data_IF_006445271776
#
_entry.id   IF_006445271776
#
_cell.length_a   1.000
_cell.length_b   1.000
_cell.length_c   1.000
_cell.angle_alpha   90.00
_cell.angle_beta   90.00
_cell.angle_gamma   90.00
#
_symmetry.space_group_name_H-M   'P 1'
#
loop_
_entity.id
_entity.type
_entity.pdbx_description
1 polymer ?
#
# COMPACT_ATOMS: atom_id res chain seq x y z
N UNK A 1 27.22 -69.98 16.86
CA UNK A 1 27.20 -71.95 16.97
C UNK A 1 27.08 -72.33 18.00
N UNK A 2 25.17 -72.44 17.84
CA UNK A 2 24.85 -73.41 19.19
C UNK A 2 24.15 -71.93 19.88
N UNK A 3 22.82 -71.88 20.14
CA UNK A 3 21.53 -73.03 19.72
C UNK A 3 21.70 -73.57 21.25
N UNK A 4 20.45 -72.73 22.03
CA UNK A 4 19.61 -73.37 23.58
C UNK A 4 18.05 -72.56 23.38
N UNK A 5 16.78 -73.45 22.77
CA UNK A 5 15.96 -73.64 22.98
C UNK A 5 15.59 -74.17 24.40
N UNK A 6 14.95 -73.35 25.09
CA UNK A 6 13.90 -74.11 26.44
C UNK A 6 12.62 -73.93 25.86
N UNK A 7 11.73 -74.93 25.75
CA UNK A 7 10.27 -74.72 26.21
C UNK A 7 9.47 -74.01 27.15
N UNK A 8 8.25 -73.58 26.70
CA UNK A 8 6.85 -73.43 27.65
C UNK A 8 7.01 -74.53 28.78
N UNK A 9 5.37 -73.83 29.76
CA UNK A 9 3.95 -74.08 29.34
C UNK A 9 3.69 -72.87 30.22
N UNK A 10 2.24 -72.56 30.15
CA UNK A 10 1.12 -71.86 31.16
C UNK A 10 0.39 -71.04 30.14
N UNK A 11 -0.76 -71.69 29.49
CA UNK A 11 -2.34 -71.12 29.60
C UNK A 11 -3.20 -71.24 30.79
N UNK A 12 -3.50 -70.28 30.05
CA UNK A 12 -4.79 -69.51 31.08
C UNK A 12 -5.77 -68.73 29.97
N UNK A 13 -7.21 -69.66 29.94
CA UNK A 13 -8.13 -69.12 28.84
C UNK A 13 -8.93 -68.62 29.95
N UNK A 14 -9.29 -67.10 29.14
CA UNK A 14 -10.36 -66.30 29.78
C UNK A 14 -11.29 -66.47 28.56
N UNK A 15 -12.28 -66.86 28.02
CA UNK A 15 -13.23 -66.78 27.07
C UNK A 15 -14.19 -65.69 27.33
N UNK A 16 -14.19 -64.28 27.18
CA UNK A 16 -15.85 -63.92 26.99
C UNK A 16 -15.94 -63.45 25.72
N UNK A 17 -17.27 -64.50 25.12
CA UNK A 17 -18.32 -63.98 24.11
C UNK A 17 -18.72 -61.98 24.58
N UNK A 18 -18.54 -61.70 23.11
CA UNK A 18 -19.84 -60.62 23.05
C UNK A 18 -19.95 -60.19 21.81
N UNK A 19 -20.69 -60.55 20.74
CA UNK A 19 -21.21 -60.59 19.87
C UNK A 19 -21.69 -59.11 19.38
N UNK A 20 -21.43 -58.32 18.86
CA UNK A 20 -22.27 -57.33 18.10
C UNK A 20 -21.96 -56.70 16.61
N UNK A 21 -22.80 -57.43 15.71
CA UNK A 21 -22.38 -56.69 14.03
C UNK A 21 -22.99 -56.01 13.96
N UNK A 22 -22.11 -54.87 13.98
CA UNK A 22 -22.56 -53.28 13.22
C UNK A 22 -22.01 -53.70 11.74
N UNK A 23 -22.89 -53.61 10.62
CA UNK A 23 -22.94 -53.49 10.23
C UNK A 23 -22.50 -51.64 9.79
N UNK A 24 -21.23 -51.76 9.24
CA UNK A 24 -20.86 -50.36 8.82
C UNK A 24 -21.11 -50.35 7.11
N UNK A 25 -22.30 -50.07 6.37
CA UNK A 25 -22.46 -49.96 5.15
C UNK A 25 -22.00 -48.95 4.91
N UNK A 26 -20.58 -49.03 4.13
CA UNK A 26 -19.74 -48.30 2.97
C UNK A 26 -20.86 -47.36 2.29
N UNK A 27 -20.67 -45.92 3.36
CA UNK A 27 -21.56 -44.94 2.37
C UNK A 27 -20.76 -44.54 0.74
N UNK A 28 -20.75 -45.44 -0.06
CA UNK A 28 -19.94 -44.68 -1.50
C UNK A 28 -20.31 -43.32 -1.02
N UNK A 29 -19.70 -42.29 -0.92
CA UNK A 29 -18.81 -40.95 -1.58
C UNK A 29 -18.80 -40.90 -3.27
N UNK A 30 -20.35 -40.90 -3.37
CA UNK A 30 -20.71 -39.76 -4.63
C UNK A 30 -19.80 -39.09 -4.92
N UNK A 31 -18.87 -38.67 -5.42
CA UNK A 31 -18.15 -37.80 -5.69
C UNK A 31 -19.00 -36.64 -6.41
N UNK A 32 -19.72 -35.67 -5.88
CA UNK A 32 -20.84 -35.00 -6.97
C UNK A 32 -19.46 -34.13 -7.35
N UNK A 33 -18.81 -34.21 -8.38
CA UNK A 33 -17.81 -33.38 -9.50
C UNK A 33 -18.92 -32.08 -8.72
N UNK A 34 -18.70 -30.71 -8.06
CA UNK A 34 -19.02 -29.42 -8.56
C UNK A 34 -18.35 -28.70 -9.99
N UNK A 35 -19.25 -29.29 -11.08
CA UNK A 35 -19.02 -28.20 -12.39
C UNK A 35 -19.22 -27.15 -12.21
N UNK A 36 -18.72 -26.03 -12.22
CA UNK A 36 -18.84 -24.69 -11.63
C UNK A 36 -19.22 -24.79 -13.20
N UNK A 37 -20.76 -24.25 -12.97
CA UNK A 37 -21.27 -23.20 -14.38
C UNK A 37 -21.07 -22.39 -13.89
N UNK A 38 -20.55 -21.45 -15.06
CA UNK A 38 -20.35 -20.42 -15.55
C UNK A 38 -22.26 -19.62 -15.38
N UNK A 39 -23.19 -19.60 -14.42
CA UNK A 39 -24.41 -19.03 -13.88
C UNK A 39 -24.18 -17.72 -14.93
N UNK A 40 -24.28 -17.10 -16.00
CA UNK A 40 -24.08 -15.74 -16.33
C UNK A 40 -25.60 -15.03 -15.92
N UNK A 41 -25.35 -14.40 -14.73
CA UNK A 41 -26.34 -13.43 -13.76
C UNK A 41 -25.10 -12.60 -13.98
N UNK A 42 -25.61 -11.68 -15.19
CA UNK A 42 -24.73 -10.18 -14.95
C UNK A 42 -26.06 -9.48 -15.95
N UNK A 43 -27.25 -9.23 -15.90
CA UNK A 43 -28.27 -8.77 -17.55
C UNK A 43 -28.32 -7.62 -18.01
N UNK A 44 -27.48 -7.01 -16.43
CA UNK A 44 -27.14 -5.31 -16.74
C UNK A 44 -25.86 -5.07 -16.82
N UNK A 45 -25.06 -6.13 -17.22
CA UNK A 45 -23.43 -5.49 -17.55
C UNK A 45 -22.57 -4.78 -16.08
N UNK A 46 -23.53 -4.95 -14.62
CA UNK A 46 -22.48 -4.17 -13.82
C UNK A 46 -21.19 -4.43 -13.23
N UNK A 47 -21.23 -6.24 -13.67
CA UNK A 47 -20.04 -6.90 -13.02
C UNK A 47 -18.48 -6.95 -14.27
N UNK A 48 -18.67 -6.35 -14.87
CA UNK A 48 -17.77 -6.47 -16.25
C UNK A 48 -17.21 -7.98 -16.67
N UNK A 49 -16.30 -7.61 -17.92
CA UNK A 49 -15.72 -9.22 -18.01
C UNK A 49 -15.16 -9.91 -17.09
N UNK A 50 -15.32 -10.98 -16.62
CA UNK A 50 -14.12 -12.14 -15.46
C UNK A 50 -12.82 -11.53 -16.08
N UNK A 51 -12.17 -11.09 -15.09
CA UNK A 51 -10.53 -10.36 -15.02
C UNK A 51 -9.86 -11.84 -14.82
N UNK A 52 -9.24 -12.66 -15.95
CA UNK A 52 -7.93 -13.68 -15.57
C UNK A 52 -6.79 -13.35 -14.52
N UNK A 53 -6.27 -14.53 -14.28
CA UNK A 53 -5.04 -14.51 -13.12
C UNK A 53 -5.07 -14.65 -12.37
N UNK A 54 -6.08 -14.55 -11.28
CA UNK A 54 -6.44 -15.05 -10.10
C UNK A 54 -5.33 -15.99 -9.52
N UNK A 55 -5.55 -16.90 -9.89
CA UNK A 55 -5.13 -18.23 -9.95
C UNK A 55 -3.33 -18.08 -10.39
N UNK A 56 -2.68 -17.69 -10.90
CA UNK A 56 -1.01 -16.80 -11.61
C UNK A 56 -1.04 -16.20 -9.88
N UNK A 57 -1.74 -15.39 -9.77
CA UNK A 57 -1.37 -14.25 -8.41
C UNK A 57 -1.34 -14.98 -7.60
N UNK A 58 -2.01 -16.05 -6.96
CA UNK A 58 -2.01 -16.62 -5.81
C UNK A 58 -0.72 -17.54 -5.90
N UNK A 59 -0.74 -18.50 -6.69
CA UNK A 59 0.35 -19.34 -7.27
C UNK A 59 2.04 -18.51 -6.92
N UNK A 60 2.02 -17.39 -7.25
CA UNK A 60 2.87 -16.14 -7.43
C UNK A 60 3.01 -15.89 -5.62
N UNK A 61 2.22 -15.76 -4.99
CA UNK A 61 2.16 -15.28 -3.79
C UNK A 61 2.56 -16.20 -2.64
N UNK A 62 1.89 -17.55 -3.29
CA UNK A 62 2.53 -18.93 -2.61
C UNK A 62 3.82 -19.54 -2.77
N UNK A 63 4.22 -19.22 -3.89
CA UNK A 63 5.82 -19.23 -4.24
C UNK A 63 6.68 -18.47 -3.44
N UNK A 64 6.13 -16.89 -3.33
CA UNK A 64 7.12 -16.07 -2.60
C UNK A 64 6.93 -16.60 -0.82
N UNK A 65 5.23 -16.84 -0.49
CA UNK A 65 5.30 -17.42 0.81
C UNK A 65 6.55 -18.49 1.31
N UNK A 66 6.45 -19.33 0.38
CA UNK A 66 7.26 -20.36 0.98
C UNK A 66 8.87 -20.62 0.39
N UNK A 67 9.11 -19.86 -0.45
CA UNK A 67 10.86 -19.62 -0.85
C UNK A 67 11.33 -18.47 -1.03
N UNK A 68 11.94 -18.59 0.52
CA UNK A 68 13.18 -17.22 0.73
C UNK A 68 13.93 -16.36 -0.08
N UNK A 69 14.22 -17.73 -0.91
CA UNK A 69 15.09 -16.69 -1.87
C UNK A 69 14.48 -16.01 -3.02
N UNK A 70 13.41 -16.63 -3.17
CA UNK A 70 12.49 -15.94 -4.32
C UNK A 70 12.02 -14.51 -3.96
N UNK A 71 11.66 -14.31 -2.19
CA UNK A 71 11.43 -13.62 -1.75
C UNK A 71 12.83 -12.07 -1.82
N UNK A 72 13.96 -12.91 -1.17
CA UNK A 72 14.62 -11.48 -1.34
C UNK A 72 15.05 -11.20 -2.53
N UNK A 73 15.26 -12.19 -3.97
CA UNK A 73 15.08 -11.99 -5.28
C UNK A 73 14.48 -10.82 -5.65
N UNK A 74 13.12 -10.90 -5.26
CA UNK A 74 12.31 -9.94 -5.84
C UNK A 74 12.48 -8.74 -5.08
N UNK A 75 12.68 -8.33 -3.62
CA UNK A 75 12.71 -7.82 -2.86
C UNK A 75 14.66 -7.04 -3.11
N UNK A 76 15.50 -7.50 -3.75
CA UNK A 76 16.43 -7.37 -4.34
C UNK A 76 16.04 -6.51 -5.63
N UNK A 77 15.15 -6.92 -6.71
CA UNK A 77 14.70 -6.28 -7.85
C UNK A 77 14.29 -5.17 -7.55
N UNK A 78 12.93 -5.04 -6.36
CA UNK A 78 12.45 -3.71 -6.02
C UNK A 78 13.68 -2.72 -5.87
N UNK A 79 14.68 -3.07 -4.81
CA UNK A 79 15.34 -2.11 -4.78
C UNK A 79 16.20 -1.29 -5.56
N UNK A 80 17.01 -2.16 -6.81
CA UNK A 80 18.04 -1.86 -7.87
C UNK A 80 16.64 -1.07 -8.55
N UNK A 81 15.43 -1.34 -8.95
CA UNK A 81 14.08 -0.26 -9.90
C UNK A 81 14.04 0.83 -8.95
N UNK A 82 14.42 0.86 -7.67
CA UNK A 82 13.99 2.19 -7.25
C UNK A 82 15.04 2.86 -6.75
N UNK A 83 16.60 2.38 -6.89
CA UNK A 83 17.88 2.78 -7.18
C UNK A 83 17.77 3.65 -8.31
N UNK A 84 17.40 2.78 -9.32
CA UNK A 84 17.88 3.29 -10.58
C UNK A 84 16.76 4.61 -10.75
N UNK A 85 15.64 4.60 -10.38
CA UNK A 85 14.75 5.85 -10.26
C UNK A 85 15.19 6.96 -9.70
N UNK A 86 15.46 6.66 -8.35
CA UNK A 86 16.08 7.71 -7.50
C UNK A 86 17.77 8.24 -8.49
N UNK A 87 18.36 7.10 -9.35
CA UNK A 87 19.13 7.95 -10.01
C UNK A 87 18.91 8.88 -11.09
N UNK A 88 17.85 8.70 -11.39
CA UNK A 88 17.41 9.43 -12.64
C UNK A 88 16.68 10.56 -12.25
N UNK A 89 16.41 10.84 -11.30
CA UNK A 89 15.53 11.99 -10.46
C UNK A 89 16.88 12.73 -9.94
N UNK A 90 18.22 12.53 -9.74
CA UNK A 90 19.22 13.05 -9.07
C UNK A 90 19.74 13.55 -10.34
N UNK A 91 19.91 12.47 -11.51
CA UNK A 91 20.50 13.24 -13.31
C UNK A 91 19.68 14.13 -13.58
N UNK A 92 18.33 14.35 -13.19
CA UNK A 92 17.73 15.67 -14.06
C UNK A 92 17.73 17.11 -12.97
N UNK A 93 18.06 17.73 -14.05
CA UNK A 93 18.30 19.56 -13.88
C UNK A 93 17.10 20.32 -13.69
N UNK A 94 16.82 21.04 -12.63
CA UNK A 94 16.22 21.90 -12.58
C UNK A 94 16.08 23.08 -13.29
N UNK A 95 15.64 23.38 -14.10
CA UNK A 95 16.07 24.81 -15.00
C UNK A 95 15.81 25.77 -14.11
N UNK A 96 16.07 27.00 -14.26
CA UNK A 96 16.13 28.29 -13.37
C UNK A 96 15.01 29.06 -14.15
N UNK A 97 14.34 29.04 -15.52
CA UNK A 97 13.68 29.63 -16.13
C UNK A 97 12.47 29.45 -15.83
N UNK A 98 10.64 30.59 -16.21
CA UNK A 98 9.54 29.29 -15.95
C UNK A 98 9.58 28.56 -17.29
N UNK A 99 9.31 29.16 -18.42
CA UNK A 99 9.57 28.32 -19.99
C UNK A 99 10.18 26.85 -19.22
N UNK A 100 11.56 26.62 -19.11
CA UNK A 100 12.21 25.64 -19.06
C UNK A 100 11.66 24.83 -17.68
N UNK A 101 11.12 25.49 -16.42
CA UNK A 101 10.40 24.97 -15.53
C UNK A 101 8.68 24.04 -15.98
N UNK A 102 8.43 25.15 -17.06
CA UNK A 102 7.46 24.12 -18.09
C UNK A 102 7.46 23.36 -18.56
N UNK A 103 8.62 23.01 -19.59
CA UNK A 103 8.81 22.43 -20.81
C UNK A 103 9.44 20.67 -20.01
N UNK A 104 10.04 21.47 -18.65
CA UNK A 104 10.89 19.99 -17.56
C UNK A 104 9.22 19.29 -16.90
N UNK A 105 8.29 19.47 -16.47
CA UNK A 105 7.50 18.78 -16.53
C UNK A 105 6.75 18.33 -17.57
N UNK A 106 6.42 19.34 -18.78
CA UNK A 106 5.78 18.34 -19.88
C UNK A 106 6.71 16.92 -20.47
N UNK A 107 8.20 16.81 -20.17
CA UNK A 107 8.84 16.12 -20.35
C UNK A 107 9.25 15.15 -19.09
N UNK A 108 8.36 15.25 -17.64
CA UNK A 108 8.24 14.34 -16.62
C UNK A 108 7.00 13.53 -17.20
N UNK A 109 7.67 12.19 -16.44
CA UNK A 109 6.90 10.72 -17.11
C UNK A 109 5.95 11.24 -15.37
N UNK A 110 4.41 10.63 -16.11
CA UNK A 110 3.08 10.89 -14.76
C UNK A 110 3.20 10.31 -13.83
N UNK A 111 4.16 8.99 -13.61
CA UNK A 111 4.58 8.40 -12.40
C UNK A 111 5.66 9.16 -11.55
N UNK A 112 6.46 9.89 -12.05
CA UNK A 112 7.39 11.32 -11.18
C UNK A 112 7.05 12.45 -11.10
N UNK A 113 5.95 12.79 -11.66
CA UNK A 113 5.46 14.33 -11.75
C UNK A 113 4.90 14.37 -10.23
N UNK A 114 4.46 13.79 -9.32
CA UNK A 114 4.04 14.09 -7.99
C UNK A 114 5.04 14.17 -7.32
N UNK A 115 6.07 13.22 -7.51
CA UNK A 115 7.86 13.82 -6.52
C UNK A 115 8.20 15.04 -7.32
N UNK A 116 8.38 15.38 -8.47
CA UNK A 116 8.49 16.68 -8.84
C UNK A 116 8.01 17.75 -8.62
N UNK A 117 6.34 17.77 -8.51
CA UNK A 117 5.80 18.60 -7.89
C UNK A 117 5.94 18.75 -6.79
N UNK A 118 6.24 17.83 -5.50
CA UNK A 118 6.34 17.57 -4.44
C UNK A 118 7.94 18.81 -4.03
N UNK A 119 8.55 18.13 -5.04
CA UNK A 119 10.23 18.56 -4.63
C UNK A 119 10.54 20.29 -5.09
N UNK A 120 9.43 20.82 -6.24
CA UNK A 120 9.64 21.92 -6.90
C UNK A 120 8.44 22.86 -6.50
N UNK A 121 7.67 22.41 -5.55
CA UNK A 121 6.34 23.66 -4.46
C UNK A 121 6.88 24.79 -4.38
N UNK A 122 8.08 24.99 -3.89
CA UNK A 122 8.47 27.18 -3.31
C UNK A 122 8.32 27.19 -4.89
N UNK A 123 8.90 26.76 -6.33
CA UNK A 123 8.57 27.35 -7.59
C UNK A 123 7.55 27.51 -7.61
N UNK A 124 6.59 26.49 -7.76
CA UNK A 124 4.99 26.52 -7.93
C UNK A 124 3.72 27.76 -7.54
N UNK A 125 4.64 28.59 -7.62
CA UNK A 125 3.69 30.03 -6.85
C UNK A 125 2.50 30.73 -8.31
N UNK A 126 2.12 31.41 -7.55
CA UNK A 126 1.25 32.42 -8.54
C UNK A 126 1.80 32.90 -10.01
N UNK A 127 2.86 33.26 -10.17
CA UNK A 127 3.10 33.54 -10.92
C UNK A 127 3.99 32.86 -12.21
N UNK A 128 4.50 31.56 -11.87
CA UNK A 128 4.47 30.25 -12.15
C UNK A 128 3.05 29.89 -13.14
N UNK A 129 1.62 29.95 -12.91
CA UNK A 129 0.23 29.47 -12.94
C UNK A 129 0.18 31.07 -13.72
N UNK A 130 0.46 32.22 -13.57
CA UNK A 130 -0.08 32.73 -14.47
C UNK A 130 0.76 33.18 -15.60
N UNK A 131 1.96 32.66 -16.03
CA UNK A 131 2.99 32.66 -17.01
C UNK A 131 2.18 31.34 -17.72
N UNK A 132 1.84 30.14 -17.49
CA UNK A 132 1.29 29.33 -18.13
C UNK A 132 -0.24 30.26 -18.28
N UNK A 133 -0.75 30.65 -17.79
CA UNK A 133 -2.07 31.10 -18.59
C UNK A 133 -1.79 32.38 -19.58
N UNK A 134 -1.16 33.34 -19.51
CA UNK A 134 -0.37 34.06 -20.54
C UNK A 134 -0.09 32.97 -21.66
N UNK A 135 0.73 31.99 -21.77
CA UNK A 135 0.99 31.46 -22.87
C UNK A 135 -0.19 30.75 -23.31
N UNK A 136 -1.22 30.08 -22.48
CA UNK A 136 -1.92 29.98 -23.16
C UNK A 136 -2.87 30.99 -23.92
N UNK A 137 -3.10 32.00 -23.27
CA UNK A 137 -3.70 33.25 -24.12
C UNK A 137 -3.11 33.43 -25.25
N UNK A 138 -1.96 33.60 -25.45
CA UNK A 138 -1.15 33.67 -26.41
C UNK A 138 -1.81 32.59 -28.06
N UNK A 139 -1.61 31.46 -27.19
CA UNK A 139 -1.95 30.51 -28.46
C UNK A 139 -3.29 30.33 -28.73
N UNK A 140 -4.25 30.19 -27.81
CA UNK A 140 -5.70 30.54 -28.16
C UNK A 140 -6.18 31.69 -28.86
N UNK A 141 -5.45 33.20 -28.76
CA UNK A 141 -6.29 34.07 -29.42
C UNK A 141 -5.52 34.79 -30.36
N UNK A 142 -4.06 33.32 -31.04
CA UNK A 142 -3.22 33.47 -32.14
C UNK A 142 -4.74 33.24 -33.27
N UNK A 143 -3.47 34.80 -34.43
CA UNK A 143 -4.65 35.06 -35.51
C UNK A 143 -4.48 33.55 -36.59
N UNK A 144 -3.49 32.84 -36.39
CA UNK A 144 -3.49 32.05 -37.67
C UNK A 144 -3.33 30.71 -36.44
N UNK A 145 -4.27 29.88 -36.38
CA UNK A 145 -4.21 28.17 -35.75
C UNK A 145 -3.63 27.43 -36.63
N UNK A 146 -2.84 26.78 -36.48
CA UNK A 146 -1.68 25.46 -36.82
C UNK A 146 -2.21 24.35 -35.81
N UNK A 147 -2.20 23.06 -36.21
CA UNK A 147 -2.53 21.83 -35.71
C UNK A 147 -1.65 21.85 -34.45
N UNK A 148 -0.72 22.13 -34.53
CA UNK A 148 0.71 22.28 -33.93
C UNK A 148 0.39 23.36 -32.56
N UNK A 149 -0.42 24.46 -32.79
CA UNK A 149 -0.48 25.37 -31.85
C UNK A 149 -1.94 24.63 -31.26
N UNK A 150 -2.72 23.92 -31.73
CA UNK A 150 -3.87 23.34 -31.13
C UNK A 150 -3.64 22.05 -30.14
N UNK A 151 -2.06 21.50 -30.54
CA UNK A 151 -1.78 20.32 -29.65
C UNK A 151 -0.77 20.88 -28.62
N UNK A 152 -0.09 21.84 -28.75
CA UNK A 152 0.47 22.57 -27.53
C UNK A 152 -0.63 23.18 -26.32
N UNK A 153 -1.69 23.66 -27.04
CA UNK A 153 -2.72 24.45 -26.31
C UNK A 153 -3.40 23.26 -25.05
N UNK A 154 -3.54 22.03 -25.83
CA UNK A 154 -3.87 20.72 -25.29
C UNK A 154 -2.77 20.03 -23.85
N UNK A 155 -1.83 20.16 -24.27
CA UNK A 155 -0.70 19.71 -23.73
C UNK A 155 -0.10 20.57 -22.65
N UNK A 156 -0.65 21.88 -22.79
CA UNK A 156 -0.33 23.23 -21.49
C UNK A 156 -1.70 22.82 -20.58
N UNK A 157 -2.92 22.82 -21.24
CA UNK A 157 -3.78 22.85 -20.48
C UNK A 157 -3.83 21.56 -19.45
N UNK A 158 -3.27 20.19 -20.13
CA UNK A 158 -3.36 19.32 -19.49
C UNK A 158 -2.60 19.15 -18.04
N UNK A 159 -0.87 19.72 -18.34
CA UNK A 159 -0.05 19.95 -17.56
C UNK A 159 -0.51 21.28 -16.30
N UNK A 160 -1.26 22.16 -16.88
CA UNK A 160 -1.68 23.15 -15.76
C UNK A 160 -2.60 22.42 -14.85
N UNK A 161 -3.22 21.87 -15.47
CA UNK A 161 -4.76 20.89 -14.92
C UNK A 161 -3.86 19.75 -13.35
N UNK A 162 -3.20 19.24 -13.81
CA UNK A 162 -2.16 18.22 -13.27
C UNK A 162 -1.41 19.30 -12.07
N UNK A 163 -0.49 19.99 -12.61
CA UNK A 163 -0.03 20.90 -11.25
C UNK A 163 -0.47 21.79 -10.54
N UNK A 164 -2.03 21.86 -10.39
CA UNK A 164 -2.82 22.85 -9.64
C UNK A 164 -3.21 21.62 -8.87
N UNK A 165 -4.10 20.39 -8.89
CA UNK A 165 -4.75 19.47 -8.44
C UNK A 165 -3.57 18.45 -7.12
N UNK A 166 -2.24 18.93 -8.13
CA UNK A 166 -1.26 17.85 -7.33
C UNK A 166 -0.46 18.77 -6.14
N UNK A 167 -0.23 20.11 -6.63
CA UNK A 167 -0.55 21.25 -5.52
C UNK A 167 -1.14 21.58 -4.11
N UNK A 168 -2.47 21.28 -5.01
CA UNK A 168 -3.77 21.41 -3.68
C UNK A 168 -3.17 20.23 -2.84
N UNK A 169 -3.25 19.00 -3.58
CA UNK A 169 -3.14 17.54 -2.87
C UNK A 169 -1.83 17.74 -1.86
N UNK A 170 -0.42 18.13 -2.23
CA UNK A 170 0.39 18.12 -1.33
C UNK A 170 0.28 19.04 -0.41
N UNK A 171 -0.55 20.27 -0.81
CA UNK A 171 -0.77 21.27 0.17
C UNK A 171 -1.36 21.07 1.75
N UNK A 172 -2.26 20.08 1.16
CA UNK A 172 -3.05 19.49 1.86
C UNK A 172 -2.61 18.29 2.35
N UNK A 173 -2.27 17.39 2.11
CA UNK A 173 -1.18 16.67 2.88
C UNK A 173 -0.17 16.99 3.91
N UNK A 174 0.29 18.55 3.39
CA UNK A 174 1.00 18.77 4.30
C UNK A 174 0.38 19.37 5.64
N UNK A 175 -0.61 20.04 5.81
CA UNK A 175 -1.66 20.43 6.39
C UNK A 175 -1.43 19.12 7.54
N UNK A 176 -2.01 18.25 7.24
CA UNK A 176 -2.57 17.00 7.93
C UNK A 176 -1.70 16.59 8.34
N UNK A 177 -0.07 16.50 7.73
CA UNK A 177 0.97 16.30 8.71
C UNK A 177 1.72 17.00 9.64
N UNK A 178 1.40 18.29 9.53
CA UNK A 178 1.40 19.74 10.54
C UNK A 178 0.34 19.30 12.25
N UNK A 179 -0.81 19.09 11.56
CA UNK A 179 -1.54 18.97 12.48
C UNK A 179 -1.72 17.44 13.08
N UNK A 180 -1.12 16.40 12.60
CA UNK A 180 -0.98 15.12 12.92
C UNK A 180 0.25 15.55 13.93
N UNK A 181 1.55 16.19 13.36
CA UNK A 181 2.42 16.12 14.57
C UNK A 181 1.77 16.90 15.94
N UNK A 182 1.08 17.68 15.75
CA UNK A 182 0.88 18.80 17.22
C UNK A 182 -0.09 17.55 17.81
N UNK A 183 -1.19 16.92 17.19
CA UNK A 183 -2.28 15.58 17.79
C UNK A 183 -1.25 14.89 18.73
N UNK A 184 -0.23 14.55 18.17
CA UNK A 184 0.67 13.41 18.42
C UNK A 184 1.78 13.92 19.48
N UNK A 185 2.18 15.32 19.78
CA UNK A 185 2.40 16.06 20.72
C UNK A 185 1.94 15.84 21.99
N UNK A 186 0.70 16.11 21.85
CA UNK A 186 -0.54 16.51 22.46
C UNK A 186 -0.79 15.08 23.25
N UNK A 187 -0.85 14.03 22.15
CA UNK A 187 -1.32 12.48 22.88
C UNK A 187 0.22 12.60 23.93
N UNK A 188 1.53 12.80 23.65
CA UNK A 188 2.54 12.18 24.65
C UNK A 188 3.10 12.68 25.63
N UNK A 189 2.18 14.65 25.42
CA UNK A 189 3.10 15.39 26.69
C UNK A 189 1.50 15.12 27.87
N UNK A 190 0.80 14.59 27.12
CA UNK A 190 -0.45 14.58 28.09
C UNK A 190 -0.12 13.24 29.29
N UNK A 191 -0.87 14.06 30.94
CA UNK A 191 -0.42 13.17 31.93
C UNK A 191 -1.86 12.11 32.10
N UNK A 192 -2.61 12.10 31.45
CA UNK A 192 -3.83 11.03 31.29
C UNK A 192 -4.37 10.63 29.49
N UNK A 193 -3.26 9.38 29.41
CA UNK A 193 -3.07 9.55 27.89
C UNK A 193 -4.88 9.01 27.58
N UNK A 194 -5.19 8.04 28.55
CA UNK A 194 -6.60 7.37 27.54
C UNK A 194 -7.49 8.45 27.54
N UNK A 195 -8.16 9.19 28.39
CA UNK A 195 -8.91 10.50 28.16
C UNK A 195 -8.56 11.48 27.36
N UNK A 196 -7.36 11.51 27.69
CA UNK A 196 -7.18 12.44 25.58
C UNK A 196 -7.39 11.88 24.80
N UNK A 197 -6.65 10.29 24.58
CA UNK A 197 -7.03 9.66 23.26
C UNK A 197 -9.37 10.03 23.02
N UNK A 198 -9.73 9.76 24.38
CA UNK A 198 -11.36 9.45 24.46
C UNK A 198 -11.68 10.81 23.38
N UNK A 199 -11.37 12.14 24.12
CA UNK A 199 -11.51 13.42 24.09
C UNK A 199 -11.16 13.70 21.95
N UNK A 200 -10.01 12.77 21.71
CA UNK A 200 -9.67 12.80 20.64
C UNK A 200 -10.46 12.53 19.45
N UNK A 201 -10.87 11.16 20.01
CA UNK A 201 -11.66 10.43 19.22
C UNK A 201 -13.07 10.54 18.99
N UNK A 202 -13.79 11.56 20.11
CA UNK A 202 -14.87 12.01 19.94
C UNK A 202 -14.87 13.60 18.95
N UNK A 203 -13.63 14.24 19.03
CA UNK A 203 -13.55 14.86 17.73
C UNK A 203 -12.95 14.56 16.79
N UNK A 204 -13.26 13.13 16.05
CA UNK A 204 -12.71 12.50 15.40
C UNK A 204 -11.18 12.98 14.83
N UNK A 205 -10.28 13.32 15.66
CA UNK A 205 -9.07 13.39 15.36
C UNK A 205 -7.60 12.87 15.45
N UNK A 206 -8.20 11.22 16.07
CA UNK A 206 -7.26 10.14 15.24
C UNK A 206 -7.69 9.58 14.12
N UNK A 207 -6.43 9.87 13.27
CA UNK A 207 -6.21 9.16 12.03
C UNK A 207 -4.86 8.58 11.29
N UNK A 208 -5.24 8.26 10.21
CA UNK A 208 -3.82 7.35 10.12
C UNK A 208 -2.96 8.05 9.58
N UNK A 209 -2.58 9.13 9.82
CA UNK A 209 -1.17 9.98 10.05
C UNK A 209 -0.96 10.29 10.91
N UNK A 210 -1.87 10.69 12.15
CA UNK A 210 -1.47 10.50 13.34
C UNK A 210 -0.75 8.99 13.81
N UNK A 211 -1.38 7.69 13.05
CA UNK A 211 -0.56 6.57 13.48
C UNK A 211 0.77 6.37 12.88
N UNK A 212 0.58 6.87 11.43
CA UNK A 212 1.67 6.50 10.79
C UNK A 212 2.82 7.22 11.22
N UNK A 213 3.08 8.79 11.66
CA UNK A 213 3.96 9.19 11.97
C UNK A 213 4.55 8.58 13.53
N UNK A 214 3.62 7.83 14.56
CA UNK A 214 3.80 7.16 15.70
C UNK A 214 4.68 6.04 15.52
N UNK A 215 4.20 5.20 14.59
CA UNK A 215 5.33 3.86 14.01
C UNK A 215 7.01 4.17 13.33
N UNK A 216 6.52 5.57 12.18
CA UNK A 216 7.85 5.70 11.88
C UNK A 216 9.27 6.29 13.57
N UNK A 217 8.40 6.94 14.37
CA UNK A 217 8.61 7.32 15.58
C UNK A 217 9.37 6.20 16.58
N UNK A 218 8.35 5.35 16.35
CA UNK A 218 8.74 4.04 16.74
C UNK A 218 10.26 3.17 16.32
N UNK A 219 9.81 3.20 15.08
CA UNK A 219 11.09 2.81 14.28
C UNK A 219 12.43 2.90 14.49
N UNK A 220 12.32 4.74 14.40
CA UNK A 220 13.48 5.83 14.55
C UNK A 220 13.96 5.49 15.93
N UNK A 221 13.31 5.12 17.25
CA UNK A 221 13.16 4.91 18.50
C UNK A 221 14.14 3.55 18.15
N UNK A 222 13.60 2.55 17.64
CA UNK A 222 14.62 0.98 17.79
C UNK A 222 16.01 0.92 17.18
N UNK A 223 15.78 2.02 16.07
CA UNK A 223 17.34 2.05 15.36
C UNK A 223 18.08 2.89 16.58
N UNK A 224 17.84 3.79 17.01
CA UNK A 224 18.81 4.61 18.14
C UNK A 224 18.81 4.03 19.75
N UNK A 225 18.06 2.60 19.78
CA UNK A 225 18.66 1.61 21.07
C UNK A 225 17.80 2.52 22.28
N UNK A 226 16.27 3.65 22.14
CA UNK A 226 15.95 3.98 23.23
C UNK A 226 14.55 3.10 23.03
N UNK A 227 14.82 1.81 23.68
CA UNK A 227 14.06 1.28 23.85
C UNK A 227 12.97 1.26 25.08
N UNK A 228 12.96 2.04 26.33
CA UNK A 228 12.03 2.70 26.80
C UNK A 228 11.27 3.43 26.23
N UNK A 229 11.36 4.19 25.50
CA UNK A 229 10.73 5.23 24.55
C UNK A 229 9.50 4.74 23.69
N UNK A 230 10.57 3.45 22.86
CA UNK A 230 9.94 2.94 21.83
C UNK A 230 8.88 1.71 22.22
N UNK A 231 8.75 1.23 23.89
CA UNK A 231 7.97 0.31 24.34
C UNK A 231 6.86 1.28 24.88
N UNK A 232 7.18 2.53 25.37
CA UNK A 232 5.81 3.51 25.38
C UNK A 232 5.06 3.98 24.49
N UNK A 233 5.77 4.05 23.32
CA UNK A 233 4.72 4.52 22.37
C UNK A 233 4.26 3.50 22.11
N UNK A 234 4.32 1.98 21.87
CA UNK A 234 4.28 1.24 21.49
C UNK A 234 2.59 0.91 22.01
N UNK A 235 2.96 1.13 23.42
CA UNK A 235 1.56 0.91 24.51
C UNK A 235 0.40 1.94 23.81
N UNK A 236 0.94 3.27 23.66
CA UNK A 236 0.09 4.39 23.05
C UNK A 236 -0.56 3.86 21.71
N UNK A 237 0.36 3.62 21.39
CA UNK A 237 -0.30 2.59 19.39
C UNK A 237 -1.02 1.95 19.38
N UNK A 238 -1.00 0.66 20.51
CA UNK A 238 -1.73 -0.28 21.08
C UNK A 238 -3.44 0.03 21.44
N UNK A 239 -3.11 1.19 22.00
CA UNK A 239 -4.79 1.99 22.73
C UNK A 239 -5.36 2.65 21.53
N UNK A 240 -4.61 3.19 20.58
CA UNK A 240 -4.88 3.96 19.40
C UNK A 240 -5.40 3.40 18.29
N UNK A 241 -4.86 1.95 18.21
CA UNK A 241 -5.56 1.15 17.51
C UNK A 241 -7.12 0.45 17.40
N UNK A 242 -7.64 1.08 19.02
CA UNK A 242 -9.34 0.30 19.16
C UNK A 242 -9.84 1.32 18.98
N UNK A 243 -9.50 2.52 18.36
CA UNK A 243 -10.30 3.71 18.36
C UNK A 243 -10.66 4.09 16.71
N UNK A 244 -9.58 3.60 16.14
CA UNK A 244 -9.01 3.59 14.69
C UNK A 244 -9.94 2.75 13.82
N UNK A 245 -11.53 3.39 13.18
CA UNK A 245 -12.17 2.28 12.50
C UNK A 245 -11.43 2.26 11.36
N UNK A 246 -11.65 1.09 10.61
CA UNK A 246 -11.20 1.13 9.36
C UNK A 246 -12.24 1.31 8.66
#
# INVERSE_FOLDING_TARGET
MAGLSLHCPGAVTVTVTRSTKTRFSRITTTTIRTRISCIGWDPEGVLGPPKGGHIARLEFKKRLEKDEGAREAFVQQLKEEQERRRAERQARVVPETNDGLLEYFLDTEAREIEFEISRLRPRLNKEFFDHIKLELGQLRFAVSRTKEMEDRVIELEAIQKVLLEGTEAYDKMQADLVSAKERLIKILQSEDKKSTLLEMVERNQLNRSVLALLDENIASALENDHKEAAAFMENVRATMLKYITV
#
